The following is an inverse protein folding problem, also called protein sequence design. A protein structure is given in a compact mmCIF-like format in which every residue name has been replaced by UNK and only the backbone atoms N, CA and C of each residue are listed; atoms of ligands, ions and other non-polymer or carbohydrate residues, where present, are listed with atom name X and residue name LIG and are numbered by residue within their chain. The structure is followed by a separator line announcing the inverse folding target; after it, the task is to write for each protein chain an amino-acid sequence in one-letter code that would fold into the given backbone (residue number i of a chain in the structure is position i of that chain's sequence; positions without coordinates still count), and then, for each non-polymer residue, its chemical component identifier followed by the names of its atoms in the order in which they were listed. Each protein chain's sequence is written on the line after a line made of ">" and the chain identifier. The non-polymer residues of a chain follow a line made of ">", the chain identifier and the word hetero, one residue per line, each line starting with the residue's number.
data_IF_319606310591
#
_entry.id   IF_319606310591
#
_cell.length_a   1.000
_cell.length_b   1.000
_cell.length_c   1.000
_cell.angle_alpha   90.00
_cell.angle_beta   90.00
_cell.angle_gamma   90.00
#
_symmetry.space_group_name_H-M   'P 1'
#
loop_
_entity.id
_entity.type
_entity.pdbx_description
1 polymer ?
#
# COMPACT_ATOMS: atom_id res chain seq x y z
N UNK A 1 14.44 -3.03 -23.23
CA UNK A 1 12.80 -2.45 -23.13
C UNK A 1 12.83 -1.05 -23.22
N UNK A 2 11.76 -0.61 -24.60
CA UNK A 2 11.80 0.80 -25.13
C UNK A 2 11.33 1.12 -24.37
N UNK A 3 11.03 2.75 -24.35
CA UNK A 3 9.78 3.48 -23.88
C UNK A 3 8.69 3.00 -23.52
N UNK A 4 7.89 2.29 -24.63
CA UNK A 4 6.28 2.24 -24.42
C UNK A 4 5.83 0.86 -24.55
N UNK A 5 6.98 -0.06 -23.90
CA UNK A 5 6.13 -1.60 -23.76
C UNK A 5 4.99 -1.34 -22.55
N UNK A 6 4.14 -1.94 -22.77
CA UNK A 6 3.11 -1.99 -22.23
C UNK A 6 3.03 -2.86 -21.22
N UNK A 7 2.97 -2.36 -19.57
CA UNK A 7 3.43 -3.51 -18.61
C UNK A 7 2.17 -3.79 -17.10
N UNK A 8 0.74 -3.32 -18.17
CA UNK A 8 -0.38 -4.11 -17.54
C UNK A 8 -1.63 -3.49 -18.00
N UNK A 9 -2.89 -3.86 -17.37
CA UNK A 9 -3.81 -3.52 -17.60
C UNK A 9 -4.76 -2.97 -16.71
N UNK A 10 -5.74 -2.20 -16.30
CA UNK A 10 -6.41 -2.16 -15.42
C UNK A 10 -7.82 -2.08 -16.14
N UNK A 11 -8.75 -3.52 -15.72
CA UNK A 11 -9.61 -4.11 -16.07
C UNK A 11 -11.06 -3.21 -15.21
N UNK A 12 -11.76 -2.03 -15.69
CA UNK A 12 -12.81 -1.44 -15.14
C UNK A 12 -14.66 -2.51 -15.79
N UNK A 13 -14.87 -2.76 -14.86
CA UNK A 13 -16.56 -3.35 -15.40
C UNK A 13 -17.54 -2.56 -14.59
N UNK A 14 -17.87 -1.36 -15.72
CA UNK A 14 -18.69 -0.18 -15.42
C UNK A 14 -19.91 -0.53 -15.77
N UNK A 15 -20.98 -0.01 -16.39
CA UNK A 15 -22.37 0.22 -16.42
C UNK A 15 -22.57 -0.81 -17.45
N UNK A 16 -21.70 -1.00 -18.70
CA UNK A 16 -21.20 -1.65 -19.66
C UNK A 16 -21.76 -3.59 -19.17
N UNK A 17 -21.62 -3.45 -18.23
CA UNK A 17 -21.35 -4.94 -17.67
C UNK A 17 -20.29 -5.88 -18.33
N UNK A 18 -19.54 -5.17 -18.74
CA UNK A 18 -18.33 -6.24 -19.59
C UNK A 18 -17.21 -5.23 -18.98
N UNK A 19 -15.72 -6.63 -18.59
CA UNK A 19 -14.95 -5.44 -18.29
C UNK A 19 -13.61 -4.67 -19.71
N UNK A 20 -14.16 -3.66 -19.21
CA UNK A 20 -12.95 -2.92 -20.67
C UNK A 20 -11.52 -2.51 -19.91
N UNK A 21 -10.67 -2.53 -20.66
CA UNK A 21 -8.85 -2.25 -20.27
C UNK A 21 -8.64 -0.78 -20.77
N UNK A 22 -7.90 -0.34 -19.40
CA UNK A 22 -7.26 0.82 -19.79
C UNK A 22 -5.51 0.09 -19.62
N UNK A 23 -4.45 0.56 -20.63
CA UNK A 23 -3.75 -0.33 -20.99
C UNK A 23 -2.52 0.91 -19.86
N UNK A 24 -1.73 -0.02 -19.86
CA UNK A 24 -0.50 1.31 -18.20
C UNK A 24 0.96 0.37 -18.84
N UNK A 25 1.22 2.31 -18.99
CA UNK A 25 3.07 2.03 -19.41
C UNK A 25 3.58 1.93 -18.47
N UNK A 26 5.22 1.74 -19.02
CA UNK A 26 6.14 1.57 -18.10
C UNK A 26 6.60 2.40 -17.33
N UNK A 27 6.37 4.03 -17.71
CA UNK A 27 6.75 5.07 -17.21
C UNK A 27 5.36 5.88 -17.38
N UNK A 28 5.28 6.72 -16.00
CA UNK A 28 4.49 7.74 -16.19
C UNK A 28 4.88 8.44 -17.85
N UNK A 29 3.38 8.46 -18.33
CA UNK A 29 3.60 9.77 -19.44
C UNK A 29 3.51 11.00 -19.43
N UNK A 30 3.81 12.15 -19.54
CA UNK A 30 3.69 13.56 -19.26
C UNK A 30 2.33 14.18 -19.55
N UNK A 31 1.91 13.66 -19.76
CA UNK A 31 -0.07 13.53 -19.63
C UNK A 31 -0.43 12.52 -19.59
N UNK A 32 -1.40 12.30 -18.40
CA UNK A 32 -2.43 10.86 -18.58
C UNK A 32 -2.75 11.31 -19.52
N UNK A 33 -3.75 10.48 -20.38
CA UNK A 33 -4.54 10.99 -21.48
C UNK A 33 -5.72 11.37 -20.35
N UNK A 34 -6.51 12.32 -20.28
CA UNK A 34 -7.59 12.33 -19.59
C UNK A 34 -8.75 12.08 -20.83
N UNK A 35 -8.64 12.16 -21.70
CA UNK A 35 -9.71 11.34 -23.17
C UNK A 35 -10.05 9.78 -22.75
N UNK A 36 -9.12 9.13 -22.45
CA UNK A 36 -8.77 7.81 -22.32
C UNK A 36 -9.17 7.40 -20.73
N UNK A 37 -9.35 8.29 -19.62
CA UNK A 37 -9.60 7.96 -18.54
C UNK A 37 -11.14 8.00 -18.32
N UNK A 38 -11.40 9.17 -19.48
CA UNK A 38 -12.78 9.62 -19.05
C UNK A 38 -13.83 8.76 -19.68
N UNK A 39 -13.06 7.80 -20.44
CA UNK A 39 -14.19 7.15 -21.62
C UNK A 39 -14.38 5.56 -21.23
N UNK A 40 -12.33 5.26 -20.44
CA UNK A 40 -12.59 4.11 -19.32
C UNK A 40 -13.77 3.84 -18.25
N UNK A 41 -13.49 5.33 -17.79
CA UNK A 41 -14.40 5.70 -16.43
C UNK A 41 -15.71 5.25 -16.49
N UNK A 42 -16.47 6.06 -17.79
CA UNK A 42 -17.55 5.65 -18.50
C UNK A 42 -18.33 7.12 -17.67
N UNK A 43 -17.47 8.22 -17.37
CA UNK A 43 -17.92 9.64 -17.00
C UNK A 43 -18.94 10.02 -17.89
N UNK A 44 -19.74 10.69 -17.73
CA UNK A 44 -20.97 11.47 -17.98
C UNK A 44 -20.49 12.92 -18.40
N UNK A 45 -20.70 13.76 -19.55
CA UNK A 45 -20.31 14.44 -19.95
C UNK A 45 -20.54 15.94 -18.60
N UNK A 46 -21.87 15.14 -17.73
CA UNK A 46 -22.47 16.58 -16.39
C UNK A 46 -21.63 16.38 -15.98
N UNK A 47 -20.83 15.08 -15.15
CA UNK A 47 -19.90 15.13 -13.92
C UNK A 47 -18.73 15.99 -14.19
N UNK A 48 -18.11 16.12 -15.52
CA UNK A 48 -16.83 16.33 -15.86
C UNK A 48 -16.83 17.92 -14.85
N UNK A 49 -17.74 18.79 -14.19
CA UNK A 49 -17.51 19.96 -13.86
C UNK A 49 -16.96 19.59 -12.02
N UNK A 50 -17.22 18.74 -11.51
CA UNK A 50 -17.41 18.08 -10.35
C UNK A 50 -16.20 17.78 -10.11
N UNK A 51 -15.40 16.53 -11.25
CA UNK A 51 -14.40 16.04 -11.25
C UNK A 51 -13.47 16.83 -11.50
N UNK A 52 -13.65 18.16 -12.36
CA UNK A 52 -12.34 19.04 -12.93
C UNK A 52 -12.07 19.42 -11.55
N UNK A 53 -13.04 20.20 -10.92
CA UNK A 53 -12.52 20.56 -9.74
C UNK A 53 -11.90 20.01 -8.62
N UNK A 54 -12.18 18.66 -8.18
CA UNK A 54 -12.00 17.65 -7.70
C UNK A 54 -10.06 17.55 -7.94
N UNK A 55 -10.55 17.66 -9.34
CA UNK A 55 -8.19 17.36 -10.09
C UNK A 55 -7.18 18.71 -9.17
N UNK A 56 -8.24 19.84 -9.57
CA UNK A 56 -7.95 21.41 -9.64
C UNK A 56 -7.45 21.51 -8.01
N UNK A 57 -8.40 20.77 -6.92
CA UNK A 57 -8.27 21.28 -5.49
C UNK A 57 -7.33 20.26 -5.69
N UNK A 58 -6.99 19.10 -5.79
CA UNK A 58 -5.76 18.13 -5.36
C UNK A 58 -4.47 18.21 -6.01
N UNK A 59 -4.39 19.42 -7.00
CA UNK A 59 -3.49 19.76 -7.89
C UNK A 59 -2.86 20.98 -6.99
N UNK A 60 -3.50 21.36 -6.33
CA UNK A 60 -3.23 22.82 -5.31
C UNK A 60 -3.36 22.61 -3.88
N UNK A 61 -3.33 21.35 -3.23
CA UNK A 61 -2.57 20.98 -2.02
C UNK A 61 -0.98 21.51 -2.12
N UNK A 62 -0.82 22.08 -1.09
CA UNK A 62 0.27 22.04 -0.68
C UNK A 62 0.44 21.04 0.51
N UNK A 63 1.74 20.40 1.02
CA UNK A 63 2.34 20.15 1.75
C UNK A 63 1.69 19.67 3.30
N UNK A 64 1.50 21.33 3.36
CA UNK A 64 1.09 21.76 4.79
C UNK A 64 -0.48 21.24 4.54
N UNK A 65 -1.01 21.87 3.51
CA UNK A 65 -2.61 21.29 3.49
C UNK A 65 -2.80 19.66 3.83
N UNK A 66 -1.77 18.96 3.15
CA UNK A 66 -1.65 17.78 3.35
C UNK A 66 -1.36 16.82 4.64
N UNK A 67 -0.50 17.58 5.23
CA UNK A 67 -0.62 17.15 6.16
C UNK A 67 -1.95 17.27 7.25
N UNK A 68 -2.52 18.43 7.23
CA UNK A 68 -3.64 18.47 8.09
C UNK A 68 -5.05 17.52 7.29
N UNK A 69 -4.55 16.48 6.94
CA UNK A 69 -5.40 15.88 6.28
C UNK A 69 -5.15 14.24 7.15
N UNK A 70 -4.30 13.97 7.88
CA UNK A 70 -3.64 12.85 8.83
C UNK A 70 -5.29 12.26 9.15
N UNK A 71 -5.82 13.17 10.24
CA UNK A 71 -7.23 12.55 11.13
C UNK A 71 -8.19 12.85 9.53
N UNK A 72 -8.40 12.81 8.86
CA UNK A 72 -9.16 12.76 7.73
C UNK A 72 -9.41 11.40 6.67
N UNK A 73 -9.74 10.49 6.96
CA UNK A 73 -10.07 9.17 5.77
C UNK A 73 -10.52 9.58 4.49
N UNK A 74 -10.05 8.97 3.60
CA UNK A 74 -9.96 8.97 2.09
C UNK A 74 -11.34 9.22 1.72
N UNK A 75 -12.15 8.56 2.27
CA UNK A 75 -14.18 8.46 1.81
C UNK A 75 -14.50 9.42 2.34
N UNK A 76 -13.99 10.24 3.88
CA UNK A 76 -14.17 11.60 4.26
C UNK A 76 -14.18 12.77 3.37
N UNK A 77 -12.69 12.48 2.94
CA UNK A 77 -12.20 13.45 1.63
C UNK A 77 -13.00 14.21 0.75
N UNK A 78 -13.35 12.68 -0.08
CA UNK A 78 -13.56 12.38 -1.06
C UNK A 78 -15.35 12.40 -1.14
N UNK A 79 -16.04 12.20 0.11
CA UNK A 79 -17.98 13.27 0.21
C UNK A 79 -17.53 14.98 -0.04
N UNK A 80 -16.69 15.03 0.15
CA UNK A 80 -16.68 16.77 -0.12
C UNK A 80 -17.08 17.33 -1.55
N UNK A 81 -17.04 16.11 -2.81
CA UNK A 81 -16.90 16.29 -3.64
C UNK A 81 -18.65 15.07 -4.61
N UNK A 82 -18.95 15.44 -5.59
CA UNK A 82 -20.34 14.74 -5.74
C UNK A 82 -19.67 13.78 -7.42
N UNK A 83 -18.64 13.25 -6.86
CA UNK A 83 -17.78 12.51 -7.78
C UNK A 83 -19.07 11.16 -7.95
N UNK A 84 -18.75 10.52 -9.36
CA UNK A 84 -19.50 9.84 -9.75
C UNK A 84 -19.03 8.55 -9.30
N UNK A 85 -19.70 7.24 -9.20
CA UNK A 85 -19.36 5.85 -8.77
C UNK A 85 -18.54 5.48 -8.93
N UNK A 86 -17.78 5.69 -10.82
CA UNK A 86 -16.78 4.76 -10.98
C UNK A 86 -15.42 5.61 -10.87
N UNK A 87 -15.28 6.37 -10.13
CA UNK A 87 -14.27 7.60 -9.49
C UNK A 87 -14.00 6.95 -8.14
N UNK A 88 -14.61 6.84 -7.75
CA UNK A 88 -15.04 6.84 -5.89
C UNK A 88 -14.34 5.21 -5.88
N UNK A 89 -15.38 4.21 -7.00
CA UNK A 89 -14.54 2.68 -7.38
C UNK A 89 -13.21 2.84 -7.74
N UNK A 90 -12.76 3.78 -8.33
CA UNK A 90 -11.49 3.31 -8.82
C UNK A 90 -10.49 3.72 -7.67
N UNK A 91 -10.72 4.85 -6.79
CA UNK A 91 -9.76 5.35 -5.38
C UNK A 91 -9.88 3.89 -4.27
N UNK A 92 -11.42 3.25 -4.58
CA UNK A 92 -11.88 2.46 -2.93
C UNK A 92 -10.76 1.49 -3.83
N UNK A 93 -10.72 0.90 -5.32
CA UNK A 93 -9.61 -0.23 -5.42
C UNK A 93 -8.31 0.47 -5.36
N UNK A 94 -8.11 1.34 -5.69
CA UNK A 94 -6.74 1.64 -5.09
C UNK A 94 -5.83 1.81 -3.65
N UNK A 95 -6.64 1.91 -3.13
CA UNK A 95 -6.78 1.32 -1.19
C UNK A 95 -6.52 0.03 -1.12
N UNK A 96 -7.39 -0.58 -2.04
CA UNK A 96 -7.71 -1.79 -1.18
C UNK A 96 -6.06 -2.79 -1.99
N UNK A 97 -5.28 -2.49 -2.91
CA UNK A 97 -4.00 -2.87 -3.43
C UNK A 97 -3.09 -2.25 -2.84
N UNK A 98 -3.16 -1.08 -2.81
CA UNK A 98 -1.46 -0.07 -2.48
C UNK A 98 -1.49 -0.05 -0.54
N UNK A 99 -2.72 0.01 -0.19
CA UNK A 99 -2.69 0.02 1.25
C UNK A 99 -2.96 -1.50 2.21
N UNK A 100 -3.78 -2.24 1.20
CA UNK A 100 -4.03 -3.62 1.64
C UNK A 100 -5.22 -2.75 2.95
N UNK A 101 -6.10 -2.16 2.28
CA UNK A 101 -7.12 -0.86 3.60
C UNK A 101 -8.30 -0.78 2.85
N UNK A 102 -9.54 -0.46 3.38
CA UNK A 102 -10.15 -0.21 3.19
C UNK A 102 -10.58 1.27 3.29
N UNK A 103 -11.19 1.73 2.22
CA UNK A 103 -11.01 3.46 1.54
C UNK A 103 -11.86 4.32 2.87
N UNK A 104 -12.44 3.96 3.89
CA UNK A 104 -12.99 4.38 5.07
C UNK A 104 -11.69 4.29 6.09
N UNK A 105 -10.82 3.99 6.05
CA UNK A 105 -9.73 3.55 7.39
C UNK A 105 -8.05 4.34 6.45
N UNK A 106 -7.72 4.59 5.37
CA UNK A 106 -7.13 5.05 4.57
C UNK A 106 -7.37 6.77 4.86
N UNK A 107 -5.69 7.21 5.50
CA UNK A 107 -6.05 8.61 5.80
C UNK A 107 -5.25 9.43 4.35
N UNK A 108 -6.42 10.53 4.07
CA UNK A 108 -6.18 11.37 3.19
C UNK A 108 -4.72 11.71 2.81
N UNK A 109 -4.34 12.09 4.39
CA UNK A 109 -3.13 12.53 3.83
C UNK A 109 -1.95 11.69 2.57
N UNK A 110 -2.16 10.54 3.23
CA UNK A 110 -1.43 9.44 2.65
C UNK A 110 -1.57 9.17 1.32
N UNK A 111 -3.07 8.55 1.01
CA UNK A 111 -3.21 8.28 -0.28
C UNK A 111 -2.81 10.00 -1.34
N UNK A 112 -3.27 10.88 -0.88
CA UNK A 112 -2.90 12.16 -1.72
C UNK A 112 -1.46 11.96 -1.97
N UNK A 113 -0.46 11.89 -0.98
CA UNK A 113 1.20 12.07 -1.37
C UNK A 113 1.74 10.11 -2.00
N UNK A 114 0.59 9.68 -1.74
CA UNK A 114 1.10 8.20 -2.20
C UNK A 114 1.00 8.11 -4.18
N UNK A 115 -0.35 8.88 -4.36
CA UNK A 115 -0.67 9.38 -5.61
C UNK A 115 -0.17 10.26 -6.69
N UNK A 116 0.66 10.97 -5.89
CA UNK A 116 1.53 12.32 -6.19
C UNK A 116 2.48 11.87 -6.57
N UNK A 117 3.02 11.05 -5.77
CA UNK A 117 4.48 10.48 -5.89
C UNK A 117 4.13 8.90 -7.55
N UNK A 118 3.26 8.40 -7.51
CA UNK A 118 2.67 7.88 -8.69
C UNK A 118 2.61 8.21 -9.80
N UNK A 119 2.03 9.46 -9.77
CA UNK A 119 1.46 10.42 -10.66
C UNK A 119 3.10 11.00 -11.42
N UNK A 120 4.05 11.46 -10.40
CA UNK A 120 5.11 11.98 -11.00
C UNK A 120 6.69 10.85 -11.13
N UNK A 121 6.86 9.74 -10.54
CA UNK A 121 7.28 8.84 -10.68
C UNK A 121 7.02 7.53 -11.23
N UNK A 122 5.67 7.44 -11.63
CA UNK A 122 5.59 6.54 -12.05
C UNK A 122 5.23 5.46 -10.93
N UNK A 123 4.21 4.00 -10.88
CA UNK A 123 3.86 2.88 -10.21
C UNK A 123 4.42 1.61 -11.41
N UNK A 124 4.61 0.90 -10.20
CA UNK A 124 4.64 -0.75 -10.74
C UNK A 124 5.78 -0.98 -11.24
N UNK A 125 6.97 -1.47 -10.67
CA UNK A 125 8.11 -1.94 -11.35
C UNK A 125 8.29 -4.07 -10.41
N UNK A 126 8.91 -4.40 -11.63
CA UNK A 126 9.48 -5.74 -11.07
C UNK A 126 10.64 -5.95 -11.40
N UNK A 127 11.11 -6.28 -10.41
CA UNK A 127 12.54 -6.99 -10.30
C UNK A 127 12.89 -8.51 -11.02
N UNK A 128 13.58 -7.88 -11.87
CA UNK A 128 13.77 -8.82 -12.72
C UNK A 128 14.38 -10.44 -12.30
N UNK A 129 14.91 -10.80 -11.30
CA UNK A 129 15.19 -11.79 -10.40
C UNK A 129 14.02 -11.97 -9.42
N UNK A 130 13.38 -11.45 -9.34
CA UNK A 130 12.33 -11.29 -8.11
C UNK A 130 12.60 -10.61 -7.09
N UNK A 131 11.39 -10.61 -6.19
CA UNK A 131 11.73 -9.92 -4.78
C UNK A 131 12.52 -10.29 -4.27
N UNK A 132 12.22 -11.94 -3.77
CA UNK A 132 13.75 -12.79 -3.19
C UNK A 132 15.01 -12.20 -3.02
N UNK A 133 15.32 -12.19 -4.79
CA UNK A 133 17.14 -11.61 -4.79
C UNK A 133 17.12 -10.16 -4.14
N UNK A 134 16.08 -9.38 -4.31
CA UNK A 134 16.27 -7.96 -3.67
C UNK A 134 16.68 -8.60 -1.82
N UNK A 135 16.00 -8.87 -1.21
CA UNK A 135 16.51 -9.56 0.28
C UNK A 135 18.05 -10.38 0.11
N UNK A 136 17.83 -11.34 -0.79
CA UNK A 136 19.12 -11.49 -0.91
C UNK A 136 20.46 -10.97 -1.29
N UNK A 137 20.66 -9.83 -2.48
CA UNK A 137 21.17 -8.64 -2.34
C UNK A 137 21.78 -8.05 -0.92
N UNK A 138 20.75 -7.67 -0.43
CA UNK A 138 20.65 -7.23 0.85
C UNK A 138 21.75 -7.70 2.24
N UNK A 139 21.52 -8.79 1.77
CA UNK A 139 22.26 -9.59 3.06
C UNK A 139 23.63 -9.78 2.66
N UNK A 140 23.67 -10.20 0.99
CA UNK A 140 25.16 -10.20 0.65
C UNK A 140 26.02 -8.97 0.83
N UNK A 141 25.04 -7.57 0.79
CA UNK A 141 25.98 -6.20 1.31
C UNK A 141 25.98 -6.31 2.55
N UNK A 142 25.22 -6.61 3.53
CA UNK A 142 25.38 -6.65 4.99
C UNK A 142 27.18 -7.70 5.44
N UNK A 143 27.30 -8.93 4.79
CA UNK A 143 28.39 -9.46 4.87
C UNK A 143 29.69 -8.96 3.96
N UNK A 144 29.68 -8.52 2.65
CA UNK A 144 30.47 -7.85 1.82
C UNK A 144 31.35 -6.88 2.98
N UNK A 145 30.35 -5.60 3.57
CA UNK A 145 31.07 -4.47 4.62
C UNK A 145 31.17 -5.50 6.19
N UNK A 146 31.16 -6.69 6.01
CA UNK A 146 32.08 -6.87 7.18
C UNK A 146 31.26 -7.30 8.19
N UNK A 147 29.96 -7.25 8.28
CA UNK A 147 28.98 -7.92 9.32
C UNK A 147 28.44 -9.13 8.96
N UNK A 148 27.53 -9.56 10.33
CA UNK A 148 27.38 -10.92 9.97
C UNK A 148 25.69 -11.11 9.42
N UNK A 149 25.10 -11.77 9.01
CA UNK A 149 23.82 -12.37 8.44
C UNK A 149 23.55 -13.88 9.45
N UNK A 150 22.56 -13.67 10.40
CA UNK A 150 22.51 -15.38 11.03
C UNK A 150 21.06 -15.13 11.20
N UNK A 151 20.86 -16.49 9.88
CA UNK A 151 19.44 -17.40 9.50
C UNK A 151 19.50 -18.13 10.45
N UNK A 152 18.25 -18.47 10.78
CA UNK A 152 17.33 -19.64 11.90
C UNK A 152 17.95 -19.00 13.77
N UNK A 153 18.12 -17.84 13.72
CA UNK A 153 18.52 -17.10 14.98
C UNK A 153 17.12 -16.67 15.64
N UNK A 154 16.29 -17.25 15.99
CA UNK A 154 14.93 -16.34 16.11
C UNK A 154 15.12 -15.56 17.66
N UNK A 155 15.09 -13.95 17.95
CA UNK A 155 15.02 -13.17 18.92
C UNK A 155 14.04 -13.38 20.11
N UNK A 156 14.15 -13.88 20.99
CA UNK A 156 13.42 -14.15 22.05
C UNK A 156 13.13 -12.76 22.53
N UNK A 157 14.31 -12.35 22.72
CA UNK A 157 14.01 -11.30 23.99
C UNK A 157 15.22 -9.95 23.34
N UNK A 158 14.75 -8.54 23.28
CA UNK A 158 15.21 -7.58 23.44
C UNK A 158 16.02 -7.19 24.77
N UNK A 159 17.01 -7.71 25.47
CA UNK A 159 17.62 -7.38 26.76
C UNK A 159 17.68 -6.13 26.94
N UNK A 160 16.83 -5.24 27.89
CA UNK A 160 16.84 -3.66 28.46
C UNK A 160 17.37 -3.72 30.25
N UNK A 161 18.14 -2.57 30.37
CA UNK A 161 18.27 -2.61 31.75
C UNK A 161 18.58 -1.45 32.41
N UNK A 162 17.89 -0.37 33.48
CA UNK A 162 18.00 0.72 33.49
C UNK A 162 17.42 1.87 32.19
N UNK A 163 16.24 1.22 31.42
CA UNK A 163 16.09 2.09 30.65
C UNK A 163 16.68 1.89 29.28
N UNK A 164 17.44 1.26 28.68
CA UNK A 164 18.58 0.80 27.89
C UNK A 164 18.82 -0.23 27.70
N UNK A 165 18.80 -0.19 26.05
CA UNK A 165 18.61 -1.92 25.40
C UNK A 165 20.37 -2.42 25.79
N UNK A 166 20.63 -3.50 26.43
CA UNK A 166 21.97 -4.16 26.62
C UNK A 166 21.88 -4.99 25.05
N UNK A 167 21.11 -5.65 24.80
CA UNK A 167 21.58 -6.93 23.51
C UNK A 167 20.02 -7.62 23.18
N UNK A 168 20.66 -8.46 22.43
CA UNK A 168 19.25 -9.40 22.53
C UNK A 168 19.33 -11.17 23.02
N UNK A 169 18.49 -12.03 22.99
CA UNK A 169 18.29 -13.34 23.77
C UNK A 169 17.51 -13.62 22.54
N UNK A 170 18.27 -15.22 22.38
CA UNK A 170 18.05 -16.14 21.19
C UNK A 170 18.12 -17.41 21.67
N UNK A 171 17.94 -18.35 21.01
CA UNK A 171 18.35 -19.94 21.67
C UNK A 171 19.92 -20.10 21.20
N UNK A 172 20.29 -19.74 20.21
CA UNK A 172 21.52 -19.40 20.32
C UNK A 172 22.75 -18.71 20.82
N UNK A 173 22.09 -18.10 22.22
CA UNK A 173 22.76 -17.25 22.91
C UNK A 173 22.68 -16.15 23.15
N UNK A 174 23.25 -15.35 23.77
CA UNK A 174 22.62 -14.30 23.91
C UNK A 174 23.62 -13.00 22.97
N UNK A 175 23.46 -11.97 22.71
CA UNK A 175 24.29 -11.04 21.57
C UNK A 175 24.04 -9.55 22.22
N UNK A 176 25.43 -9.12 22.76
CA UNK A 176 25.64 -7.55 23.88
C UNK A 176 24.84 -6.75 22.22
N UNK A 177 24.76 -5.31 22.89
CA UNK A 177 24.62 -4.51 21.76
C UNK A 177 23.88 -3.13 22.56
N UNK A 178 24.65 -2.13 22.30
CA UNK A 178 24.43 -1.24 22.77
C UNK A 178 22.90 -0.18 22.26
N UNK A 179 22.99 -0.76 20.54
CA UNK A 179 21.98 -0.25 19.74
C UNK A 179 21.37 -1.29 19.16
N UNK A 180 20.18 -1.78 19.24
CA UNK A 180 19.21 -2.30 18.93
C UNK A 180 18.12 -1.94 17.90
N UNK A 181 18.15 -2.50 16.61
CA UNK A 181 17.25 -1.78 15.01
C UNK A 181 16.65 -2.93 15.30
N UNK A 182 15.46 -2.91 15.74
CA UNK A 182 14.01 -3.75 15.66
C UNK A 182 13.08 -3.90 14.07
N UNK A 183 12.95 -4.98 13.05
CA UNK A 183 12.77 -4.90 12.13
C UNK A 183 11.12 -5.98 12.02
N UNK A 184 11.27 -6.05 13.53
CA UNK A 184 9.72 -7.24 13.86
C UNK A 184 8.15 -7.04 13.58
N UNK A 185 8.35 -5.22 13.40
CA UNK A 185 6.82 -4.28 13.52
C UNK A 185 6.99 -4.29 15.10
N UNK A 186 6.45 -2.51 15.19
CA UNK A 186 6.08 -2.66 16.32
C UNK A 186 5.00 -2.92 17.16
N UNK A 187 4.27 -3.59 17.41
CA UNK A 187 3.86 -4.44 18.26
C UNK A 187 4.07 -5.58 18.19
N UNK A 188 5.19 -6.67 17.51
CA UNK A 188 6.07 -7.73 18.36
C UNK A 188 7.49 -7.00 18.83
N UNK A 189 7.38 -6.03 18.59
CA UNK A 189 8.65 -5.44 19.19
C UNK A 189 8.43 -5.20 20.81
N UNK A 190 7.49 -4.40 20.94
CA UNK A 190 6.68 -3.47 22.34
C UNK A 190 6.31 -4.94 22.81
N UNK A 191 4.88 -5.44 22.32
CA UNK A 191 4.38 -6.06 23.34
C UNK A 191 5.03 -7.67 23.70
N UNK A 192 6.24 -8.09 22.87
CA UNK A 192 7.02 -9.66 23.52
C UNK A 192 8.01 -9.14 23.81
N UNK A 193 9.06 -8.30 22.35
CA UNK A 193 10.45 -8.31 22.32
C UNK A 193 11.04 -7.93 23.36
N UNK A 194 10.42 -6.66 23.72
CA UNK A 194 11.04 -5.71 24.89
C UNK A 194 10.07 -5.96 26.25
N UNK A 195 8.66 -6.29 25.66
CA UNK A 195 7.65 -6.11 27.10
C UNK A 195 7.14 -4.65 27.26
N UNK A 196 5.84 -5.22 27.86
CA UNK A 196 5.11 -3.60 28.05
C UNK A 196 5.41 -2.98 28.99
N UNK A 197 6.45 -3.52 30.00
CA UNK A 197 6.88 -3.04 31.65
C UNK A 197 7.56 -1.79 31.37
N UNK A 198 8.61 -1.95 30.03
CA UNK A 198 9.60 -1.33 29.76
C UNK A 198 9.16 0.00 28.99
N UNK A 199 7.93 0.41 28.85
CA UNK A 199 7.15 1.78 28.55
C UNK A 199 5.83 2.21 29.11
N UNK A 200 6.23 3.29 29.14
CA UNK A 200 4.78 3.98 29.53
C UNK A 200 3.35 3.13 29.16
N UNK A 201 2.40 3.12 29.92
CA UNK A 201 0.82 2.79 29.93
C UNK A 201 0.22 3.50 28.63
N UNK A 202 0.95 4.98 28.29
CA UNK A 202 -0.01 5.85 27.29
C UNK A 202 0.79 5.03 25.70
N UNK A 203 1.80 4.70 25.75
CA UNK A 203 2.32 4.24 24.54
C UNK A 203 2.07 2.58 24.17
N UNK A 204 2.22 2.01 25.50
CA UNK A 204 1.82 0.51 25.10
C UNK A 204 0.36 0.35 24.74
N UNK A 205 -0.84 1.44 25.48
CA UNK A 205 -1.90 1.63 25.08
C UNK A 205 -1.99 2.01 23.13
N UNK A 206 -1.25 2.91 22.90
CA UNK A 206 -1.44 3.34 21.51
C UNK A 206 -0.74 2.16 21.00
N UNK A 207 0.52 1.27 20.86
CA UNK A 207 0.49 0.39 19.87
C UNK A 207 -0.53 -1.01 19.56
N UNK A 208 -0.91 -1.11 21.06
CA UNK A 208 -2.61 -2.16 20.87
C UNK A 208 -3.29 -1.55 20.37
N UNK A 209 -3.61 -0.24 20.19
CA UNK A 209 -4.97 0.37 19.51
C UNK A 209 -4.52 -0.08 18.03
N UNK A 210 -3.40 0.63 17.27
CA UNK A 210 -3.04 0.02 15.83
C UNK A 210 -3.77 -1.15 15.46
N UNK A 211 -4.20 -0.79 14.21
CA UNK A 211 -5.27 -1.91 13.39
C UNK A 211 -4.04 -2.10 12.44
N UNK A 212 -3.64 -3.88 12.51
CA UNK A 212 -2.95 -4.16 10.94
C UNK A 212 -4.14 -3.51 9.62
N UNK A 213 -3.31 -3.41 8.87
CA UNK A 213 -3.97 -3.87 7.38
C UNK A 213 -4.33 -5.16 7.35
N UNK A 214 -5.24 -5.16 6.23
CA UNK A 214 -5.94 -6.35 5.78
C UNK A 214 -5.31 -7.40 5.15
N UNK A 215 -5.96 -8.58 4.77
CA UNK A 215 -5.00 -9.59 3.89
C UNK A 215 -5.15 -9.64 2.41
N UNK A 216 -4.36 -9.90 1.81
CA UNK A 216 -4.91 -10.10 0.13
C UNK A 216 -4.30 -11.76 0.17
N UNK A 217 -5.58 -12.48 -0.22
CA UNK A 217 -5.21 -13.52 -0.57
C UNK A 217 -4.78 -14.07 -1.91
N UNK A 218 -3.70 -14.88 -1.96
CA UNK A 218 -2.43 -15.18 -3.04
C UNK A 218 -2.75 -16.48 -3.93
N UNK A 219 -3.26 -16.52 -4.74
CA UNK A 219 -3.09 -17.96 -5.66
C UNK A 219 -2.02 -18.12 -6.96
N UNK A 220 -1.85 -19.13 -6.52
CA UNK A 220 -0.18 -19.60 -7.53
C UNK A 220 -1.09 -20.36 -8.85
N UNK A 221 -1.00 -19.84 -10.08
CA UNK A 221 -1.00 -20.99 -11.11
C UNK A 221 0.25 -20.89 -11.69
N UNK A 222 0.66 -22.57 -11.77
CA UNK A 222 1.21 -22.99 -12.86
C UNK A 222 1.10 -23.67 -13.89
N UNK A 223 0.88 -23.14 -15.60
CA UNK A 223 0.77 -22.77 -16.37
C UNK A 223 1.66 -23.52 -17.57
N UNK A 224 0.97 -24.45 -18.28
CA UNK A 224 2.04 -24.88 -19.46
C UNK A 224 2.20 -23.85 -21.06
N UNK A 225 1.51 -22.40 -20.32
CA UNK A 225 1.74 -21.91 -21.63
C UNK A 225 1.36 -19.96 -21.05
N UNK A 226 1.84 -19.50 -21.77
CA UNK A 226 1.35 -17.87 -21.24
C UNK A 226 -0.32 -18.04 -21.85
N UNK A 227 -0.93 -17.52 -20.47
CA UNK A 227 -2.07 -17.07 -20.80
C UNK A 227 -2.93 -15.20 -20.99
N UNK A 228 -1.69 -14.47 -20.16
CA UNK A 228 -1.74 -13.13 -20.38
C UNK A 228 -0.75 -12.32 -20.81
N UNK A 229 -1.37 -11.02 -21.76
CA UNK A 229 -0.15 -10.88 -22.77
C UNK A 229 0.36 -9.47 -21.71
N UNK A 230 0.13 -9.15 -20.86
CA UNK A 230 0.60 -8.32 -19.95
C UNK A 230 1.04 -8.99 -18.20
N UNK A 231 2.16 -8.39 -17.25
CA UNK A 231 2.84 -9.09 -16.43
C UNK A 231 1.62 -8.21 -15.38
N UNK A 232 0.58 -7.42 -15.37
CA UNK A 232 -0.40 -7.42 -14.58
C UNK A 232 -1.73 -7.01 -15.13
N UNK A 233 -2.39 -7.32 -14.08
CA UNK A 233 -3.96 -7.34 -14.37
C UNK A 233 -4.45 -6.76 -13.18
N UNK A 234 -5.28 -5.66 -13.07
CA UNK A 234 -6.03 -5.38 -11.78
C UNK A 234 -7.23 -4.95 -12.24
N UNK A 235 -8.24 -5.86 -11.83
CA UNK A 235 -9.57 -5.80 -12.02
C UNK A 235 -10.57 -5.21 -10.68
N UNK A 236 -11.58 -4.57 -11.66
CA UNK A 236 -12.65 -3.83 -10.48
C UNK A 236 -13.92 -4.05 -11.63
N UNK A 237 -15.14 -3.29 -10.39
CA UNK A 237 -16.09 -2.83 -10.60
C UNK A 237 -16.64 -2.07 -9.37
N UNK A 238 -17.79 -1.20 -9.81
CA UNK A 238 -18.24 -0.45 -8.58
C UNK A 238 -19.00 -1.29 -7.17
N UNK A 239 -19.19 -2.48 -7.69
CA UNK A 239 -19.53 -3.72 -6.75
C UNK A 239 -18.05 -4.37 -5.87
N UNK A 240 -16.57 -4.43 -6.25
CA UNK A 240 -15.78 -5.12 -6.11
C UNK A 240 -14.80 -4.65 -4.78
N UNK A 241 -14.86 -2.92 -5.21
CA UNK A 241 -14.24 -2.08 -4.04
C UNK A 241 -14.35 -2.69 -2.61
N UNK A 242 -13.64 -2.49 -1.82
CA UNK A 242 -13.84 -2.94 -0.05
C UNK A 242 -13.90 -1.42 0.50
N UNK A 243 -15.10 -0.94 1.38
CA UNK A 243 -14.91 -0.26 2.64
C UNK A 243 -15.37 -1.08 3.63
N UNK A 244 -15.29 -0.42 4.77
CA UNK A 244 -15.85 -1.71 6.35
C UNK A 244 -17.07 -2.04 6.24
N UNK A 245 -18.27 -1.03 5.63
CA UNK A 245 -19.30 -1.98 5.62
C UNK A 245 -20.01 -3.29 4.68
N UNK A 246 -19.30 -3.11 3.59
CA UNK A 246 -19.00 -3.96 2.45
C UNK A 246 -18.46 -5.17 3.19
N UNK A 247 -17.61 -5.03 3.73
CA UNK A 247 -16.62 -6.18 4.32
C UNK A 247 -17.30 -6.79 5.86
N UNK A 248 -18.10 -6.31 6.94
CA UNK A 248 -19.01 -6.68 7.97
C UNK A 248 -20.22 -7.20 7.19
N UNK A 249 -20.93 -7.18 6.08
CA UNK A 249 -22.02 -6.99 5.23
C UNK A 249 -21.51 -8.74 5.09
N UNK A 250 -20.26 -9.36 4.20
CA UNK A 250 -19.88 -10.04 3.22
C UNK A 250 -19.57 -11.35 4.76
N UNK A 251 -19.14 -10.44 6.07
CA UNK A 251 -19.02 -11.61 6.89
C UNK A 251 -19.64 -12.04 7.92
N UNK A 252 -20.74 -11.42 7.89
CA UNK A 252 -22.16 -11.89 8.29
C UNK A 252 -22.94 -12.57 7.39
N UNK A 253 -22.89 -12.99 6.65
CA UNK A 253 -23.79 -14.18 5.73
C UNK A 253 -24.56 -13.19 5.29
#
# INVERSE_FOLDING_TARGET
>A
LTLETPTGALLYKGRSGQYEPLITPSRPREQRDMAEMISWLQLDPADMPEVARFFTDMSALTPQDIDALDDVTLAEFLSRYRLPQSVYSYFGMQCNIIFVAPIDLVAASEAIRTFSDFAASGAMRYSSDGYGRVAEVFAQAVEKYGSEVRLRTAVSEITVEEGAVTGVATEAGNFAAPIVVSNAGIQPTVLRLVREENFDKSYVNYVKGLLPSWGLMGIRYFLSKPVFEYPVYIAFSDESYWDSERFRRIKAG
#
